data_IF_379336746289
#
_entry.id   IF_379336746289
#
_cell.length_a   1.000
_cell.length_b   1.000
_cell.length_c   1.000
_cell.angle_alpha   90.00
_cell.angle_beta   90.00
_cell.angle_gamma   90.00
#
_symmetry.space_group_name_H-M   'P 1'
#
loop_
_entity.id
_entity.type
_entity.pdbx_description
1 polymer ?
#
# COMPACT_ATOMS: atom_id res chain seq x y z
N UNK A 1 -19.54 9.12 4.80
CA UNK A 1 -19.17 7.72 4.78
C UNK A 1 -20.11 6.92 6.46
N UNK A 2 -19.93 5.81 6.31
CA UNK A 2 -20.02 4.69 7.27
C UNK A 2 -18.71 4.41 8.25
N UNK A 3 -18.53 4.12 9.62
CA UNK A 3 -17.37 3.42 10.11
C UNK A 3 -18.09 2.79 10.61
N UNK A 4 -16.91 1.32 10.24
CA UNK A 4 -17.34 0.12 10.62
C UNK A 4 -16.82 -0.49 11.68
N UNK A 5 -15.97 0.32 12.01
CA UNK A 5 -14.34 -0.10 13.29
C UNK A 5 -14.28 -1.38 12.82
N UNK A 6 -14.00 -1.79 11.63
CA UNK A 6 -13.38 -3.45 11.53
C UNK A 6 -12.63 -2.87 10.05
N UNK A 7 -11.39 -3.50 10.45
CA UNK A 7 -10.18 -3.16 9.44
C UNK A 7 -10.62 -3.73 8.37
N UNK A 8 -10.96 -5.07 8.15
CA UNK A 8 -11.68 -5.62 6.79
C UNK A 8 -12.67 -4.72 5.86
N UNK A 9 -13.72 -4.16 6.79
CA UNK A 9 -14.91 -3.11 5.97
C UNK A 9 -14.19 -1.65 5.38
N UNK A 10 -13.21 -1.03 6.83
CA UNK A 10 -12.45 0.19 6.48
C UNK A 10 -11.50 0.10 5.06
N UNK A 11 -10.65 -1.02 5.94
CA UNK A 11 -9.40 -0.87 4.38
C UNK A 11 -10.37 -0.69 2.68
N UNK A 12 -11.15 -1.83 2.50
CA UNK A 12 -11.98 -1.88 1.06
C UNK A 12 -12.58 -0.17 1.12
N UNK A 13 -12.82 0.50 1.67
CA UNK A 13 -13.57 1.80 1.95
C UNK A 13 -13.24 2.89 1.50
N UNK A 14 -11.28 2.45 1.56
CA UNK A 14 -10.46 3.73 1.37
C UNK A 14 -8.95 3.19 1.29
N UNK A 15 -8.59 3.81 0.54
CA UNK A 15 -6.91 3.87 0.63
C UNK A 15 -6.52 3.44 1.99
N UNK A 16 -5.22 2.78 2.19
CA UNK A 16 -5.01 2.39 3.28
C UNK A 16 -2.76 2.44 3.32
N UNK A 17 -2.41 2.45 4.29
CA UNK A 17 -0.67 1.91 4.43
C UNK A 17 -0.93 0.90 5.51
N UNK A 18 -0.25 0.08 5.50
CA UNK A 18 0.39 -1.04 6.48
C UNK A 18 1.47 -0.41 7.23
N UNK A 19 1.54 -0.64 8.70
CA UNK A 19 3.02 -0.64 9.32
C UNK A 19 3.29 -2.06 9.48
N UNK A 20 4.42 -2.79 9.56
CA UNK A 20 4.99 -3.76 9.85
C UNK A 20 5.21 -4.85 8.52
N UNK A 21 4.85 -6.05 8.97
CA UNK A 21 5.05 -7.14 7.98
C UNK A 21 5.03 -6.59 6.45
N UNK A 22 5.66 -6.77 5.50
CA UNK A 22 5.52 -7.25 3.84
C UNK A 22 4.65 -8.30 3.87
N UNK A 23 3.82 -8.20 2.57
CA UNK A 23 3.37 -9.47 1.93
C UNK A 23 4.94 -9.67 0.91
N UNK A 24 5.05 -10.92 0.69
CA UNK A 24 6.44 -12.02 0.10
C UNK A 24 5.57 -11.65 -1.64
N UNK A 25 4.15 -11.88 -1.84
CA UNK A 25 3.53 -12.16 -2.94
C UNK A 25 4.03 -10.78 -3.70
N UNK A 26 4.16 -9.51 -2.95
CA UNK A 26 4.26 -8.48 -3.80
C UNK A 26 5.53 -7.65 -4.45
N UNK A 27 6.59 -9.40 -4.29
CA UNK A 27 7.55 -9.35 -4.97
C UNK A 27 7.10 -10.28 -5.96
N UNK A 28 7.56 -9.81 -7.61
CA UNK A 28 8.08 -10.67 -8.24
C UNK A 28 8.77 -11.91 -7.81
N UNK A 29 8.20 -13.24 -8.48
CA UNK A 29 8.65 -14.58 -7.98
C UNK A 29 8.54 -14.95 -6.60
N UNK A 30 8.24 -13.76 -5.54
CA UNK A 30 8.38 -13.63 -4.01
C UNK A 30 7.69 -15.10 -3.35
N UNK A 31 6.98 -15.89 -4.32
CA UNK A 31 7.01 -17.48 -3.37
C UNK A 31 8.28 -18.02 -3.03
N UNK A 32 9.26 -17.63 -4.54
CA UNK A 32 10.57 -18.72 -4.44
C UNK A 32 11.72 -17.87 -3.43
N UNK A 33 11.20 -16.51 -2.93
CA UNK A 33 12.47 -15.85 -2.55
C UNK A 33 12.96 -16.25 -0.93
N UNK A 34 13.39 -16.03 -0.11
CA UNK A 34 14.13 -16.30 1.24
C UNK A 34 13.69 -15.15 1.79
N UNK A 35 13.34 -14.86 2.92
CA UNK A 35 13.37 -13.91 3.88
C UNK A 35 14.08 -12.36 3.55
N UNK A 36 15.33 -13.28 3.57
CA UNK A 36 16.60 -12.19 3.49
C UNK A 36 16.84 -11.49 2.18
N UNK A 37 16.60 -12.01 1.20
CA UNK A 37 16.15 -11.74 -0.26
C UNK A 37 15.08 -10.89 -0.76
N UNK A 38 14.10 -10.56 0.27
CA UNK A 38 12.75 -9.94 0.73
C UNK A 38 13.39 -8.82 0.71
N UNK A 39 14.69 -8.80 2.13
CA UNK A 39 15.04 -7.57 2.77
C UNK A 39 15.47 -7.22 2.10
N UNK A 40 16.66 -7.79 1.29
CA UNK A 40 17.04 -7.12 0.22
C UNK A 40 16.77 -6.49 -0.80
N UNK A 41 15.81 -7.05 -1.35
CA UNK A 41 15.00 -6.08 -2.03
C UNK A 41 14.17 -4.86 -1.27
N UNK A 42 14.25 -4.54 -0.33
CA UNK A 42 13.40 -3.21 0.49
C UNK A 42 11.85 -3.68 1.40
N UNK A 43 11.84 -5.53 1.20
CA UNK A 43 10.64 -5.58 1.99
C UNK A 43 10.89 -5.67 3.76
N UNK A 44 9.71 -5.14 4.05
CA UNK A 44 9.39 -4.85 5.48
C UNK A 44 9.73 -6.23 6.44
N UNK A 45 10.18 -6.20 7.63
CA UNK A 45 10.01 -7.68 8.04
C UNK A 45 9.81 -7.62 9.44
N UNK A 46 8.52 -8.05 10.14
CA UNK A 46 7.73 -7.70 11.59
C UNK A 46 7.31 -8.16 11.69
N UNK A 47 6.63 -8.69 13.32
CA UNK A 47 5.68 -9.70 13.79
C UNK A 47 4.47 -8.91 13.85
N UNK A 48 4.01 -7.87 13.75
CA UNK A 48 2.71 -7.02 12.89
C UNK A 48 2.58 -6.74 11.70
N UNK A 49 1.38 -6.48 11.55
CA UNK A 49 0.95 -5.89 10.41
C UNK A 49 -0.24 -4.83 10.83
N UNK A 50 -0.45 -3.62 10.35
CA UNK A 50 -1.70 -3.02 11.14
C UNK A 50 -1.85 -1.90 9.74
N UNK A 51 -3.25 -2.26 9.33
CA UNK A 51 -3.85 -1.45 8.06
C UNK A 51 -4.36 0.03 8.89
N UNK A 52 -4.12 1.14 8.07
CA UNK A 52 -4.72 2.38 8.38
C UNK A 52 -5.02 2.80 7.22
N UNK A 53 -6.59 3.75 7.27
CA UNK A 53 -7.17 4.34 6.04
C UNK A 53 -6.52 5.58 5.65
N UNK A 54 -5.72 6.27 4.75
CA UNK A 54 -5.58 7.28 4.92
C UNK A 54 -6.34 8.16 3.62
N UNK A 55 -7.40 7.22 2.32
CA UNK A 55 -7.91 7.67 1.47
C UNK A 55 -9.10 9.09 1.93
N UNK A 56 -9.29 9.70 0.97
CA UNK A 56 -10.29 10.75 0.79
C UNK A 56 -11.08 11.26 -0.21
N UNK A 57 -12.38 11.68 -0.81
CA UNK A 57 -12.11 12.53 -1.48
C UNK A 57 -11.70 13.89 -2.00
N UNK A 58 -10.79 14.10 -1.19
CA UNK A 58 -9.75 15.02 -1.36
C UNK A 58 -8.10 15.01 -1.70
N UNK A 59 -8.22 13.64 -1.51
CA UNK A 59 -6.51 12.90 -1.72
C UNK A 59 -6.45 13.05 -3.47
N UNK A 60 -4.91 13.64 -3.46
CA UNK A 60 -4.49 13.39 -5.04
C UNK A 60 -3.06 12.06 -4.83
N UNK A 61 -3.34 11.61 -5.89
CA UNK A 61 -2.05 10.46 -5.75
C UNK A 61 -1.11 10.58 -7.46
N UNK A 62 0.34 10.99 -7.40
CA UNK A 62 1.28 11.02 -8.18
C UNK A 62 1.82 9.44 -8.24
N UNK A 63 1.98 8.74 -9.15
CA UNK A 63 3.08 7.66 -9.44
C UNK A 63 4.14 8.70 -10.00
N UNK A 64 5.55 8.54 -9.47
CA UNK A 64 6.74 9.08 -9.90
C UNK A 64 7.44 8.09 -10.73
N UNK A 65 7.96 8.70 -11.70
CA UNK A 65 9.24 7.79 -12.59
C UNK A 65 10.82 7.91 -12.12
N UNK A 66 11.05 6.82 -13.01
CA UNK A 66 12.58 6.75 -12.33
C UNK A 66 13.38 8.35 -12.55
N UNK A 67 12.77 8.77 -13.77
CA UNK A 67 13.28 9.81 -14.29
C UNK A 67 12.65 11.62 -13.31
N UNK A 68 12.14 10.66 -12.13
CA UNK A 68 11.60 11.63 -11.58
C UNK A 68 10.11 12.62 -12.27
N UNK A 69 9.55 12.27 -13.57
CA UNK A 69 8.23 12.95 -14.09
C UNK A 69 7.38 11.94 -13.15
N UNK A 70 6.26 12.58 -12.93
CA UNK A 70 5.02 12.19 -11.87
C UNK A 70 3.73 12.68 -13.16
N UNK A 71 3.33 11.15 -12.92
CA UNK A 71 2.01 10.69 -13.63
C UNK A 71 0.60 11.03 -12.94
N UNK A 72 -0.32 11.29 -13.00
CA UNK A 72 -1.58 11.32 -12.44
C UNK A 72 -2.20 10.11 -12.17
N UNK A 73 -2.34 9.52 -11.23
CA UNK A 73 -2.84 8.46 -10.89
C UNK A 73 -4.33 8.54 -9.89
N UNK A 74 -4.29 9.21 -9.18
CA UNK A 74 -5.83 9.39 -9.07
C UNK A 74 -5.86 10.89 -8.54
N UNK A 75 -7.01 11.41 -8.38
CA UNK A 75 -7.46 12.42 -8.19
C UNK A 75 -8.41 12.92 -7.79
N UNK A 76 -9.01 13.94 -6.21
CA UNK A 76 -9.96 13.94 -5.42
C UNK A 76 -10.64 12.20 -5.27
N UNK A 77 -9.29 11.66 -4.71
CA UNK A 77 -10.07 10.24 -4.62
C UNK A 77 -10.82 8.94 -5.82
N UNK A 78 -10.82 9.67 -6.57
CA UNK A 78 -11.32 8.91 -8.30
C UNK A 78 -9.82 8.76 -8.93
N UNK A 79 -9.70 7.35 -9.65
CA UNK A 79 -8.78 7.63 -11.01
C UNK A 79 -9.00 8.31 -12.05
N UNK A 80 -7.27 9.14 -12.15
CA UNK A 80 -7.51 9.90 -13.19
C UNK A 80 -7.54 9.62 -14.58
#
# INVERSE_FOLDING_TARGET
GLLFFNTLFDENAACHIALGQCYSKCFVDGASLTQDEIAARGGNKSFIHIDWMIGSDKVDIDGVGKDGGRVPVMRRGEWA
#
